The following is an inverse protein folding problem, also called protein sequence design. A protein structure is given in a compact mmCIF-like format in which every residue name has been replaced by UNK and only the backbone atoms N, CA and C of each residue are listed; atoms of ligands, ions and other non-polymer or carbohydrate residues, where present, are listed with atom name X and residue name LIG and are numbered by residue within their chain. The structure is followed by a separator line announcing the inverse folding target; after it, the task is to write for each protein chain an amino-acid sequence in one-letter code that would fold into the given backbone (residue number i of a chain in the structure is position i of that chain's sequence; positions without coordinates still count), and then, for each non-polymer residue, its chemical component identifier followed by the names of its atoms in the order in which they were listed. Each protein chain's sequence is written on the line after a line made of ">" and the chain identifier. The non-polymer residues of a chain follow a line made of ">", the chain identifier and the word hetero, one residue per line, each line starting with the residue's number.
data_IF_160724543118
#
_entry.id   IF_160724543118
#
_cell.length_a   1.000
_cell.length_b   1.000
_cell.length_c   1.000
_cell.angle_alpha   90.00
_cell.angle_beta   90.00
_cell.angle_gamma   90.00
#
_symmetry.space_group_name_H-M   'P 1'
#
loop_
_entity.id
_entity.type
_entity.pdbx_description
1 polymer ?
#
# COMPACT_ATOMS: atom_id res chain seq x y z
N UNK A 1 -14.48 22.82 -63.01
CA UNK A 1 -15.29 21.32 -62.61
C UNK A 1 -14.56 21.58 -60.91
N UNK A 2 -15.13 22.29 -59.93
CA UNK A 2 -14.66 22.73 -58.85
C UNK A 2 -15.31 22.27 -57.88
N UNK A 3 -14.22 20.97 -57.37
CA UNK A 3 -14.65 20.00 -56.14
C UNK A 3 -14.76 20.56 -54.61
N UNK A 4 -15.94 20.34 -54.38
CA UNK A 4 -16.90 20.71 -52.88
C UNK A 4 -15.76 20.53 -51.75
N UNK A 5 -15.47 20.73 -50.99
CA UNK A 5 -14.32 20.36 -49.82
C UNK A 5 -15.69 20.25 -48.44
N UNK A 6 -16.00 19.59 -48.11
CA UNK A 6 -16.99 19.42 -47.08
C UNK A 6 -16.05 19.29 -45.60
N UNK A 7 -16.39 20.55 -44.78
CA UNK A 7 -15.39 20.42 -43.62
C UNK A 7 -16.20 19.14 -42.32
N UNK A 8 -15.91 18.70 -41.67
CA UNK A 8 -16.71 18.44 -40.25
C UNK A 8 -16.92 19.00 -39.06
N UNK A 9 -17.58 19.53 -38.78
CA UNK A 9 -17.85 20.16 -37.24
C UNK A 9 -18.25 19.25 -36.14
N UNK A 10 -17.09 20.04 -35.29
CA UNK A 10 -17.06 19.25 -33.95
C UNK A 10 -18.35 19.05 -33.22
N UNK A 11 -18.98 17.99 -32.67
CA UNK A 11 -20.13 18.44 -31.84
C UNK A 11 -20.02 18.90 -30.41
N UNK A 12 -20.27 19.40 -29.68
CA UNK A 12 -20.02 19.63 -28.17
C UNK A 12 -21.32 20.02 -27.62
N UNK A 13 -21.11 19.45 -26.27
CA UNK A 13 -22.41 19.06 -25.17
C UNK A 13 -22.51 18.52 -24.39
N UNK A 14 -22.83 18.91 -22.95
CA UNK A 14 -22.12 19.54 -21.67
C UNK A 14 -21.78 18.98 -20.74
N UNK A 15 -20.78 19.44 -19.71
CA UNK A 15 -20.95 19.24 -18.29
C UNK A 15 -21.90 19.38 -17.70
N UNK A 16 -22.47 18.33 -16.59
CA UNK A 16 -23.79 18.13 -16.03
C UNK A 16 -22.68 18.49 -14.57
N UNK A 17 -22.87 19.58 -13.60
CA UNK A 17 -23.09 19.99 -12.39
C UNK A 17 -24.22 19.62 -12.16
N UNK A 18 -24.26 18.36 -11.21
CA UNK A 18 -25.17 18.43 -10.09
C UNK A 18 -25.00 19.02 -8.41
N UNK A 19 -26.25 19.72 -8.13
CA UNK A 19 -25.94 20.68 -6.66
C UNK A 19 -25.90 19.66 -5.47
N UNK A 20 -25.28 20.33 -4.85
CA UNK A 20 -25.54 19.90 -3.21
C UNK A 20 -26.84 19.52 -2.54
N UNK A 21 -26.93 18.78 -1.88
CA UNK A 21 -28.39 19.01 -1.06
C UNK A 21 -28.02 18.21 0.62
N UNK A 22 -27.65 20.17 1.25
CA UNK A 22 -28.13 19.43 2.45
C UNK A 22 -29.25 20.04 3.21
N UNK A 23 -29.90 18.85 3.85
CA UNK A 23 -30.21 19.31 5.05
C UNK A 23 -30.57 18.11 5.87
N UNK A 24 -30.10 18.11 7.15
CA UNK A 24 -30.17 19.08 8.11
C UNK A 24 -31.36 18.13 9.37
N UNK A 25 -30.61 17.69 10.45
CA UNK A 25 -31.30 18.34 11.60
C UNK A 25 -30.25 17.65 12.93
N UNK A 26 -29.88 19.21 13.59
CA UNK A 26 -29.86 19.19 14.83
C UNK A 26 -30.75 18.68 15.83
N UNK A 27 -30.24 17.68 16.86
CA UNK A 27 -31.11 17.44 18.39
C UNK A 27 -30.33 17.80 18.97
N UNK A 28 -29.94 18.96 20.06
CA UNK A 28 -29.55 18.94 21.17
C UNK A 28 -30.60 18.60 22.08
N UNK A 29 -30.48 18.06 23.33
CA UNK A 29 -31.46 17.75 24.48
C UNK A 29 -30.28 17.40 25.34
N UNK A 30 -29.90 18.81 26.24
CA UNK A 30 -29.74 18.27 27.52
C UNK A 30 -31.03 18.09 28.86
N UNK A 31 -30.65 17.32 29.80
CA UNK A 31 -31.34 16.85 30.73
C UNK A 31 -31.28 16.33 31.39
N UNK A 32 -30.33 16.21 32.88
CA UNK A 32 -30.26 15.49 33.78
C UNK A 32 -31.27 15.67 35.07
N UNK A 33 -32.06 14.23 35.28
CA UNK A 33 -32.59 14.37 36.15
C UNK A 33 -33.36 12.88 36.82
N UNK A 34 -33.15 12.35 37.84
CA UNK A 34 -33.87 10.59 37.81
C UNK A 34 -35.27 10.79 38.66
N UNK A 35 -35.81 9.55 38.07
CA UNK A 35 -36.52 9.52 38.91
C UNK A 35 -37.37 7.71 38.43
N UNK A 36 -37.65 7.24 39.78
CA UNK A 36 -37.77 5.66 39.46
C UNK A 36 -38.58 5.02 39.21
N UNK A 37 -39.23 3.75 38.22
CA UNK A 37 -40.25 3.09 38.49
C UNK A 37 -40.20 1.68 37.55
N UNK A 38 -40.50 0.44 38.31
CA UNK A 38 -40.59 -1.16 38.11
C UNK A 38 -41.30 -1.20 36.91
N UNK A 39 -41.01 -1.83 35.91
CA UNK A 39 -41.90 -2.55 35.28
C UNK A 39 -41.45 -3.34 33.97
N UNK A 40 -41.65 -4.92 33.81
CA UNK A 40 -40.86 -6.22 33.09
C UNK A 40 -40.91 -5.96 31.43
N UNK A 41 -39.72 -6.61 31.23
CA UNK A 41 -39.82 -8.00 30.26
C UNK A 41 -39.79 -7.33 28.81
N UNK A 42 -38.45 -7.71 28.43
CA UNK A 42 -38.28 -8.60 27.21
C UNK A 42 -37.95 -7.57 25.93
N UNK A 43 -36.72 -7.39 25.65
CA UNK A 43 -35.78 -7.28 24.86
C UNK A 43 -34.54 -7.21 24.11
N UNK A 44 -33.59 -7.95 23.83
CA UNK A 44 -32.45 -8.57 24.00
C UNK A 44 -31.66 -7.23 22.95
N UNK A 45 -30.89 -6.75 24.09
CA UNK A 45 -30.21 -5.49 23.51
C UNK A 45 -28.83 -5.85 23.06
N UNK A 46 -28.15 -6.11 21.56
CA UNK A 46 -26.84 -6.62 20.82
C UNK A 46 -26.29 -5.30 21.54
N UNK A 47 -25.21 -5.76 22.77
CA UNK A 47 -24.71 -4.82 23.24
C UNK A 47 -23.16 -4.24 21.99
N UNK A 48 -23.34 -3.21 22.27
CA UNK A 48 -22.46 -2.09 21.13
C UNK A 48 -21.31 -2.77 21.46
N UNK A 49 -20.16 -3.69 20.88
CA UNK A 49 -18.66 -3.99 20.57
C UNK A 49 -18.02 -2.81 20.39
N UNK A 50 -17.65 -1.91 21.72
CA UNK A 50 -16.42 -1.24 21.56
C UNK A 50 -15.33 -1.79 20.23
N UNK A 51 -15.10 -0.51 19.20
CA UNK A 51 -14.28 -1.03 18.27
C UNK A 51 -13.01 -1.90 19.20
N UNK A 52 -12.42 -3.12 19.12
CA UNK A 52 -11.12 -3.47 19.53
C UNK A 52 -10.38 -3.33 18.50
N UNK A 53 -9.71 -2.37 19.31
CA UNK A 53 -8.32 -2.11 18.60
C UNK A 53 -7.66 -3.09 18.24
N UNK A 54 -7.60 -4.22 17.17
CA UNK A 54 -7.05 -5.05 16.54
C UNK A 54 -5.34 -5.02 16.25
N UNK A 55 -4.85 -5.61 17.59
CA UNK A 55 -3.25 -5.10 17.97
C UNK A 55 -2.52 -5.67 16.48
N UNK A 56 -1.62 -5.59 15.75
CA UNK A 56 -1.15 -6.15 14.37
C UNK A 56 -0.01 -7.18 14.86
N UNK A 57 -0.06 -8.36 13.91
CA UNK A 57 0.87 -9.80 14.62
C UNK A 57 2.51 -9.37 13.98
N UNK A 58 3.37 -9.64 14.18
CA UNK A 58 5.05 -9.75 14.15
C UNK A 58 4.53 -10.01 12.69
N UNK A 59 5.67 -9.25 12.37
CA UNK A 59 6.39 -9.42 11.08
C UNK A 59 6.75 -10.77 10.71
N UNK A 60 7.16 -11.26 9.59
CA UNK A 60 7.76 -12.37 9.10
C UNK A 60 8.91 -11.82 8.36
N UNK A 61 9.46 -13.07 7.59
CA UNK A 61 11.00 -12.79 6.99
C UNK A 61 12.32 -12.77 7.37
N UNK A 62 13.34 -13.42 7.04
CA UNK A 62 14.50 -13.34 7.53
C UNK A 62 15.29 -11.87 7.03
N UNK A 63 16.84 -11.66 7.25
CA UNK A 63 17.52 -10.34 7.33
C UNK A 63 17.32 -10.46 5.13
N UNK A 64 17.39 -9.07 4.93
CA UNK A 64 17.10 -8.34 3.94
C UNK A 64 16.06 -9.23 2.84
N UNK A 65 15.20 -10.01 3.47
CA UNK A 65 13.75 -10.64 2.53
C UNK A 65 12.79 -9.24 2.36
N UNK A 66 12.45 -8.81 1.16
CA UNK A 66 11.49 -8.28 0.08
C UNK A 66 10.78 -8.93 -0.27
N UNK A 67 9.86 -8.51 -0.13
CA UNK A 67 8.22 -9.12 -0.84
C UNK A 67 7.65 -8.00 -2.23
N UNK A 68 7.75 -8.37 -3.41
CA UNK A 68 7.39 -7.32 -4.42
C UNK A 68 5.88 -7.99 -4.86
N UNK A 69 5.19 -6.75 -5.00
CA UNK A 69 3.61 -7.31 -5.50
C UNK A 69 2.99 -6.68 -6.46
N UNK A 70 3.47 -7.67 -7.88
CA UNK A 70 3.21 -6.98 -9.21
C UNK A 70 2.49 -7.62 -9.68
N UNK A 71 1.94 -6.94 -10.31
CA UNK A 71 1.13 -8.10 -12.05
C UNK A 71 2.06 -8.98 -12.60
N UNK A 72 1.60 -9.90 -13.31
CA UNK A 72 2.33 -10.67 -13.74
C UNK A 72 2.88 -9.74 -15.16
N UNK A 73 1.85 -9.04 -16.33
CA UNK A 73 2.38 -8.38 -17.41
C UNK A 73 3.32 -7.59 -17.10
N UNK A 74 3.44 -6.47 -16.10
CA UNK A 74 4.43 -5.46 -16.00
C UNK A 74 5.78 -6.21 -15.33
N UNK A 75 5.76 -7.11 -14.41
CA UNK A 75 6.90 -8.16 -14.05
C UNK A 75 7.50 -8.82 -15.15
N UNK A 76 7.05 -9.26 -16.34
CA UNK A 76 7.80 -9.66 -17.37
C UNK A 76 8.13 -8.59 -18.18
N UNK A 77 7.28 -7.48 -18.69
CA UNK A 77 8.21 -6.43 -19.27
C UNK A 77 9.13 -5.56 -19.27
N UNK A 78 8.83 -4.73 -17.60
CA UNK A 78 9.50 -3.82 -17.33
C UNK A 78 10.33 -3.94 -15.55
N UNK A 79 8.96 -4.14 -14.65
CA UNK A 79 9.68 -4.25 -13.76
C UNK A 79 10.45 -5.40 -12.75
N UNK A 80 10.26 -6.54 -13.06
CA UNK A 80 10.92 -7.56 -12.90
C UNK A 80 12.75 -7.55 -13.46
N UNK A 81 12.62 -6.74 -14.04
CA UNK A 81 14.31 -6.55 -14.93
C UNK A 81 14.96 -5.36 -13.86
N UNK A 82 14.24 -4.41 -13.84
CA UNK A 82 14.44 -3.60 -12.84
C UNK A 82 15.04 -3.43 -11.86
N UNK A 83 13.80 -4.52 -11.17
CA UNK A 83 13.91 -4.96 -9.50
C UNK A 83 15.11 -5.66 -9.48
N UNK A 84 15.65 -6.55 -10.58
CA UNK A 84 16.73 -7.59 -10.27
C UNK A 84 17.97 -6.78 -10.43
N UNK A 85 17.89 -5.70 -11.39
CA UNK A 85 19.22 -4.71 -11.59
C UNK A 85 19.71 -4.14 -10.71
N UNK A 86 18.64 -3.39 -9.33
CA UNK A 86 18.69 -2.40 -8.86
C UNK A 86 18.89 -2.35 -7.03
N UNK A 87 17.87 -3.75 -7.27
CA UNK A 87 17.55 -3.91 -5.88
C UNK A 87 18.46 -6.05 -5.40
N UNK A 88 18.34 -6.35 -6.77
CA UNK A 88 18.87 -7.95 -6.50
C UNK A 88 20.55 -7.41 -6.43
N UNK A 89 20.67 -6.57 -7.15
CA UNK A 89 22.56 -6.38 -7.15
C UNK A 89 23.25 -6.61 -6.15
N UNK A 90 24.20 -7.48 -6.82
CA UNK A 90 25.82 -7.46 -5.31
C UNK A 90 25.84 -6.62 -4.61
N UNK A 91 25.78 -6.50 -3.14
CA UNK A 91 26.45 -5.72 -2.32
C UNK A 91 28.22 -6.04 -2.24
N UNK A 92 28.54 -4.42 -2.86
CA UNK A 92 29.87 -4.16 -3.34
C UNK A 92 30.62 -4.64 -1.61
N UNK A 93 31.99 -4.83 -2.15
CA UNK A 93 32.67 -5.20 -1.40
C UNK A 93 33.23 -6.43 -0.43
N UNK A 94 32.35 -7.13 -0.80
CA UNK A 94 32.08 -8.57 -0.77
C UNK A 94 33.07 -9.49 -1.53
N UNK A 95 33.78 -10.35 -0.78
CA UNK A 95 34.75 -11.89 -2.10
C UNK A 95 33.49 -12.42 -2.83
N UNK A 96 32.72 -12.73 -1.80
CA UNK A 96 31.48 -13.67 -2.54
C UNK A 96 30.26 -12.57 -2.84
N UNK A 97 30.17 -12.48 -3.98
CA UNK A 97 28.80 -12.03 -4.94
C UNK A 97 27.26 -12.51 -3.93
N UNK A 98 27.02 -11.99 -2.93
CA UNK A 98 25.07 -12.26 -2.05
C UNK A 98 24.67 -10.59 -2.84
N UNK A 99 23.21 -11.14 -3.16
CA UNK A 99 22.44 -10.51 -3.86
C UNK A 99 21.79 -9.28 -2.48
N UNK A 100 21.44 -7.93 -2.83
CA UNK A 100 21.35 -7.11 -1.75
C UNK A 100 19.73 -7.87 -1.09
N UNK A 101 18.81 -8.13 -1.40
CA UNK A 101 17.58 -8.58 -1.15
C UNK A 101 17.28 -9.74 -1.36
N UNK A 102 16.67 -10.71 -0.86
CA UNK A 102 16.03 -12.01 -1.10
C UNK A 102 14.74 -11.61 -1.57
N UNK A 103 14.43 -11.75 -2.76
CA UNK A 103 13.57 -10.78 -3.62
C UNK A 103 12.09 -12.16 -4.26
N UNK A 104 11.25 -12.19 -3.12
CA UNK A 104 10.22 -12.73 -3.74
C UNK A 104 9.14 -12.01 -4.34
N UNK A 105 8.50 -12.28 -5.46
CA UNK A 105 7.68 -11.86 -6.30
C UNK A 105 6.37 -12.64 -6.33
N UNK A 106 5.25 -12.04 -5.83
CA UNK A 106 3.81 -12.16 -5.77
C UNK A 106 2.94 -11.57 -6.68
N UNK A 107 1.69 -12.09 -7.61
CA UNK A 107 0.85 -11.09 -8.16
C UNK A 107 -0.19 -10.67 -7.29
N UNK A 108 -0.90 -9.78 -7.22
CA UNK A 108 -2.13 -9.07 -6.31
C UNK A 108 -3.05 -9.60 -6.10
N UNK A 109 -3.40 -10.86 -6.85
CA UNK A 109 -4.49 -11.78 -7.00
C UNK A 109 -4.22 -13.38 -5.49
N UNK A 110 -2.76 -13.39 -6.12
CA UNK A 110 -2.66 -14.43 -5.26
C UNK A 110 -1.61 -13.99 -3.65
N UNK A 111 -1.52 -13.23 -3.16
CA UNK A 111 -1.13 -12.72 -2.02
C UNK A 111 -2.05 -13.20 -0.76
N UNK A 112 -1.18 -13.78 -0.14
CA UNK A 112 -1.94 -14.29 1.25
C UNK A 112 -1.63 -13.59 2.07
N UNK A 113 -1.69 -14.14 3.60
CA UNK A 113 -1.32 -13.55 4.89
C UNK A 113 -0.39 -13.70 5.02
N UNK A 114 0.32 -14.82 4.54
CA UNK A 114 1.86 -14.90 5.30
C UNK A 114 2.86 -13.89 4.42
N UNK A 115 2.56 -13.69 3.10
CA UNK A 115 3.04 -12.66 2.48
C UNK A 115 2.68 -11.52 2.57
N UNK A 116 1.73 -11.09 3.04
CA UNK A 116 1.33 -9.65 3.27
C UNK A 116 1.94 -9.13 4.80
N UNK A 117 2.16 -10.18 5.55
CA UNK A 117 2.75 -9.96 6.91
C UNK A 117 4.47 -9.78 6.91
N UNK A 118 5.39 -9.80 5.74
CA UNK A 118 6.48 -9.38 5.31
C UNK A 118 6.97 -7.82 6.18
N UNK A 119 8.15 -8.15 6.62
CA UNK A 119 8.23 -6.89 7.23
C UNK A 119 8.96 -5.65 6.31
N UNK A 120 9.01 -6.34 4.87
CA UNK A 120 9.34 -5.16 3.82
C UNK A 120 8.45 -5.38 2.73
N UNK A 121 7.58 -4.94 2.21
CA UNK A 121 6.84 -4.65 1.17
C UNK A 121 7.12 -3.47 0.40
N UNK A 122 7.43 -3.81 -1.51
CA UNK A 122 6.96 -2.85 -2.09
C UNK A 122 5.96 -3.44 -3.41
N UNK A 123 4.62 -2.29 -3.48
CA UNK A 123 4.08 -2.91 -4.40
C UNK A 123 4.22 -2.02 -5.77
N UNK A 124 4.06 -1.94 -6.93
CA UNK A 124 4.36 -2.05 -8.11
C UNK A 124 3.01 -2.06 -8.93
N UNK A 125 2.63 -0.45 -9.37
CA UNK A 125 1.12 -0.63 -10.20
C UNK A 125 1.23 0.82 -11.01
N UNK A 126 0.67 0.42 -12.52
CA UNK A 126 0.09 1.12 -13.41
C UNK A 126 -1.21 1.26 -13.05
N UNK A 127 -1.40 2.69 -13.39
CA UNK A 127 -3.01 3.90 -12.76
C UNK A 127 -2.70 4.99 -13.88
N UNK A 128 -3.68 4.54 -14.69
CA UNK A 128 -3.47 6.17 -15.77
C UNK A 128 -4.10 7.49 -14.85
N UNK A 129 -3.23 8.09 -15.65
CA UNK A 129 -2.82 10.22 -15.01
C UNK A 129 -2.58 9.77 -13.52
N UNK A 130 -1.99 8.70 -12.81
CA UNK A 130 -1.10 8.91 -11.67
C UNK A 130 0.32 8.68 -11.35
N UNK A 131 0.69 9.48 -10.70
CA UNK A 131 2.04 9.06 -10.17
C UNK A 131 1.97 9.33 -8.40
N UNK A 132 2.86 8.07 -8.00
CA UNK A 132 2.89 8.04 -6.92
C UNK A 132 3.85 7.26 -6.03
N UNK A 133 4.37 8.00 -4.85
CA UNK A 133 5.09 6.87 -3.96
C UNK A 133 4.91 6.98 -2.70
N UNK A 134 4.39 5.90 -2.35
CA UNK A 134 3.58 6.13 -0.49
C UNK A 134 4.18 5.14 0.24
N UNK A 135 4.69 5.12 1.45
CA UNK A 135 5.17 4.40 2.22
C UNK A 135 3.72 4.16 3.23
N UNK A 136 4.07 3.63 3.85
CA UNK A 136 2.35 2.96 4.91
C UNK A 136 3.68 1.96 5.88
N UNK A 137 3.91 2.40 7.54
CA UNK A 137 4.38 2.01 8.78
C UNK A 137 3.36 0.74 9.15
N UNK A 138 3.51 -0.35 9.76
CA UNK A 138 3.03 -1.47 10.09
C UNK A 138 1.03 -1.49 9.28
N UNK A 139 1.40 -1.96 8.35
CA UNK A 139 0.06 -1.78 7.42
C UNK A 139 -0.77 -3.40 7.81
N UNK A 140 0.02 -4.21 7.96
CA UNK A 140 -0.01 -5.60 8.30
C UNK A 140 0.33 -6.53 9.28
N UNK A 141 1.71 -6.04 9.68
CA UNK A 141 2.01 -6.68 10.63
C UNK A 141 3.08 -5.69 11.66
N UNK A 142 3.66 -5.65 12.50
CA UNK A 142 4.92 -4.99 13.65
C UNK A 142 6.22 -5.78 13.34
N UNK A 143 7.24 -5.12 13.27
CA UNK A 143 7.45 -3.84 12.23
C UNK A 143 7.41 -3.87 11.01
N UNK A 144 6.79 -3.14 10.61
CA UNK A 144 6.87 -3.50 8.68
C UNK A 144 6.76 -2.07 7.97
N UNK A 145 7.37 -2.28 7.07
CA UNK A 145 7.70 -1.09 5.47
C UNK A 145 6.63 -1.64 4.73
N UNK A 146 5.77 -0.78 4.14
CA UNK A 146 4.80 -1.33 2.95
C UNK A 146 5.64 0.29 1.75
N UNK A 147 5.81 -0.12 0.95
CA UNK A 147 5.60 1.36 -0.28
C UNK A 147 5.06 0.66 -1.66
N UNK A 148 4.19 1.41 -1.85
CA UNK A 148 3.44 1.48 -3.10
C UNK A 148 4.39 2.50 -4.18
N UNK A 149 4.37 2.13 -5.22
CA UNK A 149 4.84 2.93 -6.17
C UNK A 149 3.98 2.44 -7.54
N UNK A 150 3.38 3.85 -7.85
CA UNK A 150 2.10 4.15 -8.71
C UNK A 150 2.45 4.70 -10.06
N UNK A 151 3.26 4.12 -11.19
CA UNK A 151 3.30 4.80 -12.43
C UNK A 151 2.34 4.99 -13.25
N UNK A 152 1.88 6.51 -13.93
CA UNK A 152 0.68 6.44 -14.99
C UNK A 152 0.73 5.69 -16.20
N UNK A 153 1.78 5.11 -16.49
CA UNK A 153 1.60 4.28 -17.77
C UNK A 153 2.82 3.18 -17.84
N UNK A 154 2.45 1.98 -18.34
CA UNK A 154 3.08 1.57 -18.47
C UNK A 154 4.81 2.01 -19.42
N UNK A 155 4.98 2.58 -20.14
CA UNK A 155 5.77 3.78 -21.11
C UNK A 155 6.51 4.50 -20.07
N UNK A 156 5.86 5.01 -18.91
CA UNK A 156 6.96 5.94 -17.90
C UNK A 156 7.33 5.20 -17.21
N UNK A 157 6.66 3.62 -16.67
CA UNK A 157 7.22 2.96 -15.32
C UNK A 157 8.69 2.41 -15.18
N UNK A 158 9.47 2.14 -16.33
CA UNK A 158 10.88 2.16 -16.35
C UNK A 158 11.64 2.96 -15.75
N UNK A 159 11.66 4.33 -16.52
CA UNK A 159 12.10 5.73 -16.11
C UNK A 159 11.77 5.78 -14.41
N UNK A 160 10.51 5.79 -13.94
CA UNK A 160 10.05 5.85 -12.69
C UNK A 160 10.67 5.30 -11.67
N UNK A 161 10.90 3.77 -11.96
CA UNK A 161 11.82 2.69 -11.07
C UNK A 161 12.94 3.06 -11.37
N UNK A 162 14.07 3.69 -12.30
CA UNK A 162 15.01 3.51 -12.27
C UNK A 162 15.88 5.01 -11.23
N UNK A 163 14.45 5.90 -11.23
CA UNK A 163 14.95 7.16 -10.46
C UNK A 163 14.43 6.46 -9.12
N UNK A 164 13.18 5.76 -8.94
CA UNK A 164 12.80 5.54 -7.21
C UNK A 164 13.64 4.10 -6.45
N UNK A 165 14.34 3.38 -7.28
CA UNK A 165 14.10 2.13 -6.54
C UNK A 165 15.59 2.02 -5.72
N UNK A 166 16.73 2.65 -6.49
CA UNK A 166 17.51 2.84 -5.27
C UNK A 166 17.75 3.89 -4.40
N UNK A 167 16.98 4.87 -3.72
CA UNK A 167 16.07 5.27 -2.67
C UNK A 167 15.62 4.25 -1.63
N UNK A 168 14.68 3.86 -2.14
CA UNK A 168 13.97 2.68 -1.58
C UNK A 168 14.75 1.43 -1.35
N UNK A 169 15.55 0.96 -1.63
CA UNK A 169 16.87 0.16 -1.66
C UNK A 169 17.16 0.56 -0.53
N UNK A 170 18.26 1.90 -0.29
CA UNK A 170 18.41 2.08 1.09
C UNK A 170 17.34 2.37 2.71
N UNK A 171 15.98 2.72 2.05
CA UNK A 171 15.19 2.81 3.13
C UNK A 171 14.80 1.55 3.68
N UNK A 172 14.60 0.44 2.82
CA UNK A 172 14.45 -1.32 2.97
C UNK A 172 15.42 -1.79 3.73
N UNK A 173 16.70 -1.31 3.71
CA UNK A 173 17.90 -1.82 4.08
C UNK A 173 17.78 -0.82 5.16
N UNK A 174 17.98 0.12 5.84
CA UNK A 174 18.06 0.83 7.25
C UNK A 174 16.89 -0.08 7.75
N UNK A 175 15.43 0.27 7.05
CA UNK A 175 14.16 -0.91 8.33
C UNK A 175 15.04 -1.91 8.63
N UNK A 176 15.34 -2.95 7.51
CA UNK A 176 15.75 -4.11 8.18
C UNK A 176 16.82 -4.12 8.88
N UNK A 177 17.78 -3.48 9.36
CA UNK A 177 18.77 -3.32 10.29
C UNK A 177 18.29 -2.59 11.44
N UNK A 178 17.24 -1.72 11.55
CA UNK A 178 16.79 -1.48 12.48
C UNK A 178 15.76 -2.58 12.93
N UNK A 179 14.43 -3.35 12.62
CA UNK A 179 14.43 -4.72 13.28
C UNK A 179 15.24 -5.58 13.58
N UNK A 180 16.57 -5.92 13.24
CA UNK A 180 17.76 -6.68 12.92
C UNK A 180 17.92 -6.29 14.62
N UNK A 181 18.08 -5.32 14.51
CA UNK A 181 19.14 -4.44 16.20
C UNK A 181 17.85 -4.71 17.48
N UNK A 182 16.62 -4.25 17.18
CA UNK A 182 15.58 -4.82 18.14
C UNK A 182 15.76 -5.93 18.43
N UNK A 183 15.49 -7.00 17.53
CA UNK A 183 14.92 -8.58 17.81
C UNK A 183 16.18 -8.54 18.46
N UNK A 184 17.68 -8.20 18.07
CA UNK A 184 18.79 -8.59 19.30
C UNK A 184 18.79 -8.49 20.76
N UNK A 185 18.80 -6.96 20.74
CA UNK A 185 18.18 -6.33 22.12
C UNK A 185 17.05 -7.30 22.89
N UNK A 186 16.26 -7.93 22.54
CA UNK A 186 14.53 -8.30 23.15
C UNK A 186 15.24 -9.12 23.47
N UNK A 187 16.32 -10.16 22.55
CA UNK A 187 17.12 -11.77 22.88
C UNK A 187 18.06 -11.88 23.71
N UNK A 188 18.80 -10.35 24.12
CA UNK A 188 20.07 -10.06 24.94
C UNK A 188 19.02 -10.13 26.43
N UNK A 189 18.03 -9.87 26.78
CA UNK A 189 17.15 -9.62 28.01
C UNK A 189 16.53 -10.26 28.25
N UNK A 190 16.15 -11.33 27.79
CA UNK A 190 15.14 -12.60 27.76
C UNK A 190 16.10 -13.97 28.09
#
# INVERSE_FOLDING_TARGET
>A
MSAWTLSPKPASLPALVAKVAVLGMLALVAGCAAEEREGKEGAEGKEGQKPQRRSLPPSNGTHNDLTIICPEGLWKEAAGLAVAEILGAPVAGLPQAEPRFGIIHAVPQKINSLLRRGKSLLSIEVIPDSTAVLEVRDAYARPQMAVQVIAPSLEALPNMLAKVLPELGNRFAAHDAQVLRQKLKERSQS
#
